data_IF_898461045820
#
_entry.id   IF_898461045820
#
_cell.length_a   1.000
_cell.length_b   1.000
_cell.length_c   1.000
_cell.angle_alpha   90.00
_cell.angle_beta   90.00
_cell.angle_gamma   90.00
#
_symmetry.space_group_name_H-M   'P 1'
#
loop_
_entity.id
_entity.type
_entity.pdbx_description
1 polymer ?
#
# COMPACT_ATOMS: atom_id res chain seq x y z
N UNK A 1 -6.37 1.78 -11.88
CA UNK A 1 -5.73 2.70 -11.97
C UNK A 1 -4.58 2.64 -10.37
N UNK A 2 -3.29 3.28 -11.27
CA UNK A 2 -2.39 3.40 -10.74
C UNK A 2 -2.39 4.90 -9.58
N UNK A 3 -2.22 4.71 -8.50
CA UNK A 3 -2.53 5.53 -7.65
C UNK A 3 -0.76 6.37 -6.78
N UNK A 4 -0.10 7.21 -6.91
CA UNK A 4 1.44 7.68 -6.29
C UNK A 4 0.83 8.42 -5.26
N UNK A 5 1.27 7.80 -4.06
CA UNK A 5 1.28 8.54 -2.48
C UNK A 5 2.40 9.87 -2.94
N UNK A 6 2.34 11.28 -1.98
CA UNK A 6 3.51 11.92 -2.18
C UNK A 6 4.07 11.23 -0.53
N UNK A 7 3.69 10.45 0.14
CA UNK A 7 4.89 9.87 1.34
C UNK A 7 4.25 9.06 2.05
N UNK A 8 5.03 7.98 2.46
CA UNK A 8 4.10 6.85 3.29
C UNK A 8 3.19 7.13 4.56
N UNK A 9 1.62 6.84 4.14
CA UNK A 9 0.88 7.42 5.46
C UNK A 9 -0.18 6.47 5.07
N UNK A 10 -1.31 6.23 6.03
CA UNK A 10 -1.76 4.96 5.92
C UNK A 10 -3.27 5.71 5.79
N UNK A 11 -3.29 6.70 6.55
CA UNK A 11 -4.49 7.52 5.49
C UNK A 11 -5.27 8.00 4.36
N UNK A 12 -4.06 8.22 3.08
CA UNK A 12 -4.32 8.78 2.16
C UNK A 12 -3.93 7.30 1.36
N UNK A 13 -3.39 6.71 1.47
CA UNK A 13 -3.05 5.28 1.43
C UNK A 13 -5.02 4.58 1.08
N UNK A 14 -5.26 4.39 2.45
CA UNK A 14 -6.75 3.86 2.59
C UNK A 14 -7.55 4.64 2.36
N UNK A 15 -7.63 6.19 2.08
CA UNK A 15 -8.55 7.18 1.48
C UNK A 15 -8.49 6.28 -0.53
N UNK A 16 -6.99 6.20 -1.18
CA UNK A 16 -7.20 6.44 -2.08
C UNK A 16 -7.94 4.88 -2.73
N UNK A 17 -7.44 3.81 -1.86
CA UNK A 17 -8.15 1.81 -2.12
C UNK A 17 -9.35 2.36 -1.93
N UNK A 18 -10.08 3.26 -0.80
CA UNK A 18 -11.21 3.35 -1.17
C UNK A 18 -12.31 4.08 -2.25
N UNK A 19 -11.10 5.17 -2.66
CA UNK A 19 -11.71 5.79 -3.88
C UNK A 19 -11.58 4.62 -5.38
N UNK A 20 -11.09 3.83 -4.92
CA UNK A 20 -10.84 2.53 -6.39
C UNK A 20 -9.78 2.49 -6.71
N UNK A 21 -8.75 2.96 -5.72
CA UNK A 21 -7.41 2.74 -6.64
C UNK A 21 -6.98 1.02 -6.35
N UNK A 22 -6.45 0.23 -7.42
CA UNK A 22 -5.83 -0.72 -7.82
C UNK A 22 -4.45 -1.32 -7.98
N UNK A 23 -3.78 -0.54 -7.65
CA UNK A 23 -2.38 0.05 -7.00
C UNK A 23 -1.80 1.08 -6.54
N UNK A 24 -0.69 1.23 -5.42
CA UNK A 24 -0.10 2.41 -5.22
C UNK A 24 1.20 2.35 -5.18
N UNK A 25 1.83 3.70 -5.27
CA UNK A 25 2.97 3.91 -5.69
C UNK A 25 3.54 4.57 -4.32
N UNK A 26 4.51 3.70 -3.64
CA UNK A 26 4.98 4.84 -2.47
C UNK A 26 6.15 5.28 -2.89
N UNK A 27 6.46 6.48 -2.60
CA UNK A 27 8.13 7.28 -3.06
C UNK A 27 8.63 6.57 -2.14
N UNK A 28 9.75 6.88 -2.13
CA UNK A 28 10.93 7.22 -1.10
C UNK A 28 10.51 5.99 0.23
N UNK A 29 10.56 4.79 -0.09
CA UNK A 29 10.67 3.71 0.38
C UNK A 29 11.99 3.41 1.14
N UNK A 30 12.52 3.61 1.89
CA UNK A 30 14.57 3.03 2.09
C UNK A 30 14.92 2.15 3.17
N UNK A 31 13.65 1.73 3.95
CA UNK A 31 13.98 0.67 4.94
C UNK A 31 12.99 -0.55 4.67
N UNK A 32 13.10 -1.80 5.52
CA UNK A 32 12.80 -3.01 5.13
C UNK A 32 11.11 -2.61 6.02
N UNK A 33 10.94 -1.65 7.13
CA UNK A 33 10.14 -1.82 8.29
C UNK A 33 9.24 -0.48 7.71
N UNK A 34 9.77 0.38 6.66
CA UNK A 34 8.91 0.92 5.68
C UNK A 34 8.02 0.35 4.68
N UNK A 35 8.90 -0.48 4.01
CA UNK A 35 8.22 -1.74 3.10
C UNK A 35 7.18 -2.79 3.75
N UNK A 36 7.39 -3.15 5.50
CA UNK A 36 6.47 -3.55 6.41
C UNK A 36 4.95 -3.00 6.29
N UNK A 37 5.16 -1.38 6.54
CA UNK A 37 4.24 -0.32 6.87
C UNK A 37 3.64 -0.58 5.86
N UNK A 38 4.13 0.51 4.99
CA UNK A 38 3.16 0.19 3.45
C UNK A 38 2.75 -0.91 2.96
N UNK A 39 2.94 -2.67 3.06
CA UNK A 39 2.04 -3.41 2.79
C UNK A 39 1.21 -4.03 3.66
N UNK A 40 1.38 -3.80 4.95
CA UNK A 40 0.56 -3.44 6.37
C UNK A 40 -0.56 -2.24 5.90
N UNK A 41 -0.40 -1.05 5.32
CA UNK A 41 -1.92 0.20 5.37
C UNK A 41 -2.63 -1.07 3.76
N UNK A 42 -1.84 -1.68 2.88
CA UNK A 42 -3.25 -1.99 1.94
C UNK A 42 -3.52 -3.50 2.47
N UNK A 43 -2.89 -4.09 3.50
CA UNK A 43 -3.87 -5.50 3.48
C UNK A 43 -4.65 -5.21 4.91
N UNK A 44 -5.86 -6.07 4.40
CA UNK A 44 -6.87 -6.24 5.58
C UNK A 44 -6.58 -7.14 6.67
N UNK A 45 -7.17 -6.70 7.73
CA UNK A 45 -7.07 -7.39 9.39
C UNK A 45 -6.62 -9.01 9.43
N UNK A 46 -5.85 -9.36 9.78
CA UNK A 46 -5.30 -11.20 8.96
C UNK A 46 -3.90 -10.74 8.08
N UNK A 47 -3.22 -10.00 7.67
CA UNK A 47 -2.47 -9.51 6.67
C UNK A 47 -1.72 -8.66 6.94
N UNK A 48 -2.50 -7.52 7.26
CA UNK A 48 -2.22 -6.09 7.46
C UNK A 48 -2.87 -5.66 8.67
N UNK A 49 -2.99 -3.83 8.52
CA UNK A 49 -3.82 -3.07 9.47
C UNK A 49 -5.00 -2.58 8.96
N UNK A 50 -5.16 -2.66 7.56
CA UNK A 50 -6.26 -1.96 6.80
C UNK A 50 -7.44 -2.05 7.18
N UNK A 51 -8.67 -1.31 7.89
CA UNK A 51 -10.46 -1.71 8.32
C UNK A 51 -10.20 -2.16 6.78
N UNK A 52 -11.57 -2.73 7.52
CA UNK A 52 -12.47 -3.74 5.87
C UNK A 52 -13.35 -2.48 5.44
N UNK A 53 -13.48 -1.23 4.69
CA UNK A 53 -14.03 -0.57 4.19
C UNK A 53 -15.17 -1.57 3.09
N UNK A 54 -16.59 -0.93 3.29
CA UNK A 54 -17.39 -1.99 2.84
C UNK A 54 -17.65 -2.00 0.97
N UNK A 55 -17.10 -0.81 0.72
CA UNK A 55 -17.39 -0.88 -0.84
C UNK A 55 -16.01 -1.60 -1.90
N UNK A 56 -14.93 -1.92 -0.90
CA UNK A 56 -13.74 -2.86 -2.09
C UNK A 56 -13.06 -3.68 -1.76
N UNK A 57 -13.34 -4.79 -0.24
CA UNK A 57 -12.55 -5.90 0.25
C UNK A 57 -11.89 -6.79 -0.53
N UNK A 58 -11.60 -6.49 -1.54
CA UNK A 58 -11.63 -7.72 -2.62
C UNK A 58 -10.21 -7.32 -3.67
N UNK A 59 -9.76 -6.03 -3.48
CA UNK A 59 -9.08 -5.08 -4.47
C UNK A 59 -7.53 -5.98 -4.43
N UNK A 60 -6.91 -6.68 -5.19
CA UNK A 60 -5.76 -7.28 -5.36
C UNK A 60 -4.87 -5.98 -5.75
N UNK A 61 -4.29 -5.50 -4.71
CA UNK A 61 -3.48 -3.95 -4.83
C UNK A 61 -2.07 -4.59 -5.63
N UNK A 62 -2.10 -3.78 -6.52
CA UNK A 62 -0.71 -3.70 -7.33
C UNK A 62 0.48 -2.75 -6.25
N UNK A 63 1.20 -3.82 -5.48
CA UNK A 63 2.54 -2.86 -4.77
C UNK A 63 3.60 -2.51 -5.31
N UNK A 64 3.81 -1.08 -5.46
CA UNK A 64 4.97 -0.80 -6.39
C UNK A 64 5.74 0.16 -5.53
N UNK A 65 7.27 -0.46 -4.65
CA UNK A 65 7.53 0.50 -3.64
C UNK A 65 8.71 0.31 -5.30
N UNK A 66 9.10 1.91 -4.22
CA UNK A 66 10.58 2.95 -5.71
C UNK A 66 11.50 2.73 -4.68
N UNK A 67 11.90 1.19 -4.47
CA UNK A 67 13.68 1.28 -3.74
C UNK A 67 14.94 1.27 -4.84
N UNK A 68 15.58 1.97 -4.45
CA UNK A 68 16.89 2.15 -5.25
C UNK A 68 17.30 0.68 -4.84
N UNK A 69 17.31 -0.12 -3.59
CA UNK A 69 18.56 -0.91 -3.36
C UNK A 69 17.35 -2.54 -3.03
N UNK A 70 16.54 -2.64 -2.43
CA UNK A 70 15.57 -4.00 -2.57
C UNK A 70 15.21 -4.67 -3.54
N UNK A 71 15.77 -5.97 -3.97
CA UNK A 71 15.07 -6.63 -5.14
C UNK A 71 14.61 -7.35 -3.98
N UNK A 72 13.39 -7.39 -3.56
CA UNK A 72 12.44 -8.64 -2.68
C UNK A 72 11.64 -8.85 -3.78
N UNK A 73 11.57 -10.31 -4.50
CA UNK A 73 11.63 -11.47 -4.04
C UNK A 73 10.27 -11.79 -3.21
N UNK A 74 8.89 -11.86 -4.03
CA UNK A 74 7.69 -12.41 -3.33
C UNK A 74 6.97 -12.81 -4.72
#
# INVERSE_FOLDING_TARGET
>A
MLCRVPWLEAGIIMKLLDAGAMGIICPMINSREEAEEFVGATLIFSKGYRSSGPVRANIITLIIITLPMIRLSA
#
